data_IF_331127878474
#
_entry.id   IF_331127878474
#
_cell.length_a   1.000
_cell.length_b   1.000
_cell.length_c   1.000
_cell.angle_alpha   90.00
_cell.angle_beta   90.00
_cell.angle_gamma   90.00
#
_symmetry.space_group_name_H-M   'P 1'
#
loop_
_entity.id
_entity.type
_entity.pdbx_description
1 polymer ?
#
# COMPACT_ATOMS: atom_id res chain seq x y z
N UNK A 1 -13.98 1.77 39.46
CA UNK A 1 -13.90 -0.01 40.47
C UNK A 1 -14.34 -0.59 39.19
N UNK A 2 -14.08 -1.70 39.60
CA UNK A 2 -14.46 -3.00 38.68
C UNK A 2 -13.70 -2.15 37.23
N UNK A 3 -12.32 -3.01 36.66
CA UNK A 3 -12.21 -4.75 36.89
C UNK A 3 -12.16 -5.34 35.48
N UNK A 4 -10.42 -5.56 34.99
CA UNK A 4 -10.39 -6.50 33.91
C UNK A 4 -8.87 -6.90 34.78
N UNK A 5 -8.77 -7.65 35.44
CA UNK A 5 -7.49 -8.15 35.22
C UNK A 5 -7.68 -9.66 34.46
N UNK A 6 -6.44 -9.72 33.82
CA UNK A 6 -6.03 -10.67 32.71
C UNK A 6 -4.98 -10.64 31.99
N UNK A 7 -3.87 -11.00 32.68
CA UNK A 7 -2.51 -10.66 32.67
C UNK A 7 -1.99 -10.97 31.28
N UNK A 8 -1.75 -9.64 30.23
CA UNK A 8 -0.53 -8.93 29.36
C UNK A 8 0.77 -8.51 29.91
N UNK A 9 1.04 -9.10 31.26
CA UNK A 9 2.61 -8.86 31.60
C UNK A 9 3.40 -9.28 31.21
N UNK A 10 3.90 -9.00 29.12
CA UNK A 10 5.01 -9.04 28.88
C UNK A 10 4.90 -8.01 27.45
N UNK A 11 4.52 -7.31 27.22
CA UNK A 11 4.45 -6.35 26.16
C UNK A 11 5.42 -5.14 26.60
N UNK A 12 6.48 -4.94 26.60
CA UNK A 12 7.04 -3.47 27.12
C UNK A 12 6.40 -2.16 26.61
N UNK A 13 6.17 -0.93 26.88
CA UNK A 13 5.61 0.32 26.78
C UNK A 13 6.19 0.86 25.11
N UNK A 14 6.42 0.20 24.47
CA UNK A 14 6.25 0.64 23.19
C UNK A 14 4.93 0.55 21.90
N UNK A 15 4.03 0.88 22.85
CA UNK A 15 2.77 0.97 21.87
C UNK A 15 2.12 2.80 21.70
N UNK A 16 2.06 2.71 20.21
CA UNK A 16 1.52 4.22 19.94
C UNK A 16 2.17 5.38 19.95
N UNK A 17 3.01 5.42 18.71
CA UNK A 17 3.51 6.77 17.65
C UNK A 17 3.86 6.94 16.07
N UNK A 18 3.26 5.63 16.02
CA UNK A 18 2.55 5.87 14.02
C UNK A 18 1.86 7.20 14.30
N UNK A 19 1.89 8.32 14.60
CA UNK A 19 1.05 9.81 14.20
C UNK A 19 1.40 9.91 12.76
N UNK A 20 0.19 9.87 11.61
CA UNK A 20 0.38 10.95 11.13
C UNK A 20 0.15 12.24 11.13
N UNK A 21 1.07 12.61 11.32
CA UNK A 21 0.62 14.59 11.00
C UNK A 21 1.65 15.49 10.67
N UNK A 22 1.43 16.59 10.18
CA UNK A 22 2.53 17.34 9.39
C UNK A 22 3.70 17.47 9.22
N UNK A 23 4.46 17.18 8.41
CA UNK A 23 5.77 17.76 7.98
C UNK A 23 6.96 17.92 8.87
N UNK A 24 6.91 17.79 9.93
CA UNK A 24 7.93 17.64 10.79
C UNK A 24 7.76 16.74 11.62
N UNK A 25 8.86 16.07 11.55
CA UNK A 25 8.96 14.94 12.44
C UNK A 25 9.13 15.28 13.89
N UNK A 26 8.22 14.43 14.58
CA UNK A 26 8.32 15.14 16.07
C UNK A 26 8.84 14.60 17.49
N UNK A 27 9.50 15.20 17.67
CA UNK A 27 10.65 14.93 18.66
C UNK A 27 9.80 13.73 19.73
N UNK A 28 10.97 11.97 19.21
CA UNK A 28 10.71 11.22 19.65
C UNK A 28 10.45 10.81 21.37
N UNK A 29 10.53 11.86 22.16
CA UNK A 29 10.18 11.65 23.42
C UNK A 29 8.79 12.64 23.82
N UNK A 30 8.07 12.93 22.75
CA UNK A 30 7.03 13.89 22.92
C UNK A 30 5.69 12.91 23.75
N UNK A 31 5.24 13.65 25.04
CA UNK A 31 4.35 12.49 25.35
C UNK A 31 5.01 11.73 27.07
N UNK A 32 6.68 12.06 27.12
CA UNK A 32 7.45 10.92 27.70
C UNK A 32 7.89 11.89 28.66
N UNK A 33 8.09 13.37 28.43
CA UNK A 33 8.68 14.04 29.26
C UNK A 33 7.54 14.91 29.74
N UNK A 34 7.48 15.29 31.00
CA UNK A 34 6.96 16.37 31.61
C UNK A 34 6.81 17.83 31.20
N UNK A 35 7.93 18.02 31.02
CA UNK A 35 8.10 19.27 30.25
C UNK A 35 7.56 19.21 28.83
N UNK A 36 6.97 20.08 28.19
CA UNK A 36 6.41 19.65 26.76
C UNK A 36 7.91 20.40 26.07
N UNK A 37 7.70 19.94 24.62
CA UNK A 37 8.19 20.31 23.77
C UNK A 37 8.35 21.67 22.96
N UNK A 38 9.11 22.43 23.17
CA UNK A 38 9.26 23.64 22.94
C UNK A 38 9.30 24.39 21.49
N UNK A 39 8.13 23.76 20.99
CA UNK A 39 7.86 23.97 19.27
C UNK A 39 9.24 23.79 18.71
N UNK A 40 10.32 23.33 19.06
CA UNK A 40 11.41 23.28 18.46
C UNK A 40 11.61 22.19 17.26
N UNK A 41 11.82 22.41 15.89
CA UNK A 41 12.47 21.22 14.75
C UNK A 41 13.00 19.94 16.12
N UNK A 42 12.66 18.80 15.85
CA UNK A 42 13.72 17.51 16.32
C UNK A 42 14.42 17.72 15.57
N UNK A 43 16.01 18.07 15.42
CA UNK A 43 16.96 18.17 14.03
C UNK A 43 17.98 16.78 14.92
N UNK A 44 17.95 16.69 16.49
CA UNK A 44 19.05 16.29 16.96
C UNK A 44 19.12 14.68 16.63
N UNK A 45 19.35 14.00 15.64
CA UNK A 45 19.49 12.64 15.63
C UNK A 45 20.37 11.81 16.88
N UNK A 46 19.78 10.92 16.85
CA UNK A 46 20.36 9.18 18.06
C UNK A 46 21.82 9.21 16.66
N UNK A 47 22.75 9.34 17.91
CA UNK A 47 24.05 9.30 16.95
C UNK A 47 24.04 7.44 16.87
N UNK A 48 23.42 6.50 17.41
CA UNK A 48 23.41 5.10 17.40
C UNK A 48 22.75 4.86 16.05
N UNK A 49 21.25 5.15 15.79
CA UNK A 49 20.73 4.54 14.87
C UNK A 49 20.32 5.41 14.25
N UNK A 50 20.59 7.01 13.98
CA UNK A 50 19.99 8.25 13.17
C UNK A 50 18.42 7.95 12.87
N UNK A 51 17.81 6.77 13.06
CA UNK A 51 16.09 6.68 13.08
C UNK A 51 15.19 7.67 13.66
N UNK A 52 15.79 8.07 14.86
CA UNK A 52 14.99 8.95 15.77
C UNK A 52 15.31 10.35 16.01
N UNK A 53 14.61 11.61 16.15
CA UNK A 53 15.27 12.56 16.50
C UNK A 53 14.88 13.33 17.79
N UNK A 54 15.74 14.25 18.58
CA UNK A 54 15.12 15.09 19.72
C UNK A 54 14.93 16.62 19.66
N UNK A 55 14.31 17.39 20.39
CA UNK A 55 14.64 18.61 20.45
C UNK A 55 15.54 18.98 21.24
N UNK A 56 15.74 18.16 22.31
CA UNK A 56 16.46 18.41 23.20
C UNK A 56 17.32 17.45 23.74
N UNK A 57 18.91 17.29 24.28
CA UNK A 57 19.77 16.53 24.82
C UNK A 57 18.92 15.89 26.42
N UNK A 58 18.16 16.36 27.08
CA UNK A 58 16.94 15.92 28.33
C UNK A 58 16.05 15.49 27.44
N UNK A 59 14.95 15.20 26.59
CA UNK A 59 14.19 14.69 25.71
C UNK A 59 15.10 13.24 25.22
N UNK A 60 16.26 13.01 24.92
CA UNK A 60 16.93 12.16 24.54
C UNK A 60 17.40 11.40 25.47
N UNK A 61 17.68 11.70 26.75
CA UNK A 61 17.84 11.16 28.07
C UNK A 61 16.59 10.26 28.55
N UNK A 62 15.59 11.13 28.50
CA UNK A 62 14.38 10.39 29.00
C UNK A 62 13.73 9.31 28.30
N UNK A 63 13.91 9.52 26.76
CA UNK A 63 13.27 8.51 25.45
C UNK A 63 14.58 7.45 25.45
N UNK A 64 15.88 7.32 25.88
CA UNK A 64 16.61 6.19 25.97
C UNK A 64 16.02 5.67 26.70
N UNK A 65 15.59 5.47 27.65
CA UNK A 65 14.63 4.20 28.43
C UNK A 65 14.29 3.16 28.31
N UNK A 66 13.39 3.57 26.76
CA UNK A 66 12.84 2.92 25.91
C UNK A 66 13.51 2.04 24.78
N UNK A 67 14.14 3.90 23.98
CA UNK A 67 14.70 3.74 22.78
C UNK A 67 15.87 2.68 22.42
N UNK A 68 16.67 2.36 23.81
CA UNK A 68 18.15 1.32 23.65
C UNK A 68 17.78 -0.10 23.45
N UNK A 69 16.95 -0.45 23.51
CA UNK A 69 16.37 -1.72 23.54
C UNK A 69 15.86 -1.99 21.63
N UNK A 70 15.52 -0.60 21.45
CA UNK A 70 15.09 -0.82 19.66
C UNK A 70 16.49 -0.38 18.74
N UNK A 71 17.31 0.77 19.16
CA UNK A 71 18.40 1.49 19.16
C UNK A 71 19.34 0.85 18.01
N UNK A 72 19.69 -0.78 18.53
CA UNK A 72 20.30 -1.52 17.68
C UNK A 72 19.53 -2.18 16.11
N UNK A 73 18.43 -2.25 16.37
CA UNK A 73 17.45 -3.16 15.16
C UNK A 73 17.28 -1.85 14.02
N UNK A 74 17.50 -0.44 14.94
CA UNK A 74 16.87 0.73 13.80
C UNK A 74 18.32 0.87 13.45
N UNK A 75 19.32 1.07 13.58
CA UNK A 75 20.60 1.08 12.98
C UNK A 75 20.91 -0.12 11.91
N UNK A 76 20.16 -1.17 12.16
CA UNK A 76 20.50 -2.52 11.07
C UNK A 76 19.38 -1.76 10.18
N UNK A 77 18.17 -1.34 10.28
CA UNK A 77 17.16 -0.92 9.29
C UNK A 77 18.27 -0.20 8.32
N UNK A 78 18.33 1.00 9.20
CA UNK A 78 19.38 2.32 8.69
C UNK A 78 19.96 2.19 7.65
N UNK A 79 20.93 0.78 7.76
CA UNK A 79 22.30 0.85 6.73
C UNK A 79 21.21 0.19 5.50
N UNK A 80 20.16 -0.39 5.09
CA UNK A 80 18.93 -0.91 4.31
C UNK A 80 18.96 0.39 3.15
N UNK A 81 18.91 1.70 3.79
CA UNK A 81 18.47 3.00 3.13
C UNK A 81 18.63 2.66 1.79
N UNK A 82 20.29 2.99 1.13
CA UNK A 82 20.27 3.17 -0.10
C UNK A 82 19.99 1.98 -0.99
N UNK A 83 19.47 0.83 -0.27
CA UNK A 83 18.94 -0.24 -1.35
C UNK A 83 17.22 -0.25 -1.15
N UNK A 84 17.13 0.46 -0.61
CA UNK A 84 15.16 0.46 -0.71
C UNK A 84 15.19 1.75 -1.38
N UNK A 85 16.09 2.79 -1.21
CA UNK A 85 16.01 4.00 -2.41
C UNK A 85 15.96 4.42 -3.77
N UNK A 86 16.80 2.61 -4.27
CA UNK A 86 17.08 2.66 -5.64
C UNK A 86 16.08 1.69 -6.35
N UNK A 87 15.59 3.04 -7.18
CA UNK A 87 14.69 3.06 -8.41
C UNK A 87 14.71 3.02 -10.09
N UNK A 88 14.84 2.68 -10.74
CA UNK A 88 15.02 2.64 -11.99
C UNK A 88 14.40 4.09 -12.65
N UNK A 89 13.67 4.87 -12.00
CA UNK A 89 12.98 5.98 -12.14
C UNK A 89 13.76 7.37 -12.64
N UNK A 90 13.64 8.35 -14.19
CA UNK A 90 13.74 8.92 -13.98
C UNK A 90 13.15 10.25 -14.05
N UNK A 91 11.57 10.49 -13.34
CA UNK A 91 10.43 10.74 -13.09
C UNK A 91 10.81 11.41 -11.60
N UNK A 92 11.40 10.87 -11.02
CA UNK A 92 11.60 11.18 -9.32
C UNK A 92 12.80 12.32 -9.22
N UNK A 93 13.25 12.97 -9.78
CA UNK A 93 13.99 14.84 -9.64
C UNK A 93 12.95 15.27 -8.97
N UNK A 94 13.25 15.80 -7.71
CA UNK A 94 12.81 16.80 -6.97
C UNK A 94 12.53 18.24 -8.07
N UNK A 95 11.42 18.43 -7.69
CA UNK A 95 11.13 19.67 -8.13
C UNK A 95 11.79 20.76 -7.18
N UNK A 96 11.77 22.20 -8.29
CA UNK A 96 12.34 23.29 -7.79
C UNK A 96 11.65 23.77 -6.70
N UNK A 97 11.98 24.38 -5.69
CA UNK A 97 11.62 24.63 -4.84
C UNK A 97 10.20 25.62 -4.60
N UNK A 98 9.01 25.15 -4.76
CA UNK A 98 8.00 26.27 -4.95
C UNK A 98 6.99 26.21 -3.63
N UNK A 99 7.07 27.49 -3.32
CA UNK A 99 6.45 28.14 -1.36
C UNK A 99 5.16 27.95 -1.99
N UNK A 100 4.32 27.97 -2.82
CA UNK A 100 3.02 27.63 -2.56
C UNK A 100 1.84 26.54 -2.58
N UNK A 101 2.53 25.03 -1.99
CA UNK A 101 2.07 24.13 -1.96
C UNK A 101 2.66 23.51 -0.82
N UNK A 102 1.95 23.20 0.04
CA UNK A 102 2.41 23.11 1.59
C UNK A 102 2.74 21.13 1.28
N UNK A 103 2.45 20.66 0.72
CA UNK A 103 2.85 19.17 0.49
C UNK A 103 3.86 18.51 -0.73
N UNK A 104 5.29 17.98 -0.37
CA UNK A 104 5.91 17.51 -1.52
C UNK A 104 5.15 17.01 -2.57
N UNK A 105 4.37 15.52 -2.08
CA UNK A 105 3.62 14.99 -3.09
C UNK A 105 2.89 16.07 -4.08
N UNK A 106 2.22 17.03 -3.31
CA UNK A 106 1.52 18.00 -4.41
C UNK A 106 2.37 18.69 -5.35
N UNK A 107 3.62 18.81 -4.85
CA UNK A 107 4.62 19.58 -5.82
C UNK A 107 5.31 18.94 -6.61
N UNK A 108 5.17 17.15 -6.77
CA UNK A 108 6.06 16.14 -6.93
C UNK A 108 4.87 16.29 -8.56
N UNK A 109 3.58 15.97 -7.83
CA UNK A 109 2.45 15.60 -8.89
C UNK A 109 2.70 16.69 -9.58
N UNK A 110 2.70 18.28 -9.26
CA UNK A 110 2.58 19.50 -9.99
C UNK A 110 3.86 19.17 -11.26
N UNK A 111 4.70 18.71 -11.23
CA UNK A 111 5.86 18.98 -11.80
C UNK A 111 6.02 17.82 -13.12
N UNK A 112 5.10 16.97 -13.08
CA UNK A 112 4.54 15.75 -14.23
C UNK A 112 3.27 16.10 -14.48
N UNK A 113 2.71 17.45 -14.16
CA UNK A 113 1.63 18.29 -14.44
C UNK A 113 0.00 16.56 -14.29
N UNK A 114 0.34 16.18 -13.15
CA UNK A 114 -0.73 15.40 -13.01
C UNK A 114 -1.15 15.54 -11.97
N UNK A 115 -0.71 17.17 -10.73
CA UNK A 115 -1.90 17.02 -9.56
C UNK A 115 -2.72 17.23 -10.12
N UNK A 116 -4.05 16.90 -9.07
CA UNK A 116 -5.59 17.06 -9.00
C UNK A 116 -5.95 16.85 -10.17
N UNK A 117 -5.69 15.78 -11.04
CA UNK A 117 -5.97 14.76 -12.51
C UNK A 117 -6.46 13.29 -12.06
N UNK A 118 -7.53 13.12 -12.78
CA UNK A 118 -7.95 11.73 -13.48
C UNK A 118 -7.60 10.64 -12.00
N UNK A 119 -6.88 9.64 -11.91
CA UNK A 119 -6.27 8.62 -11.12
C UNK A 119 -5.55 9.37 -10.08
N UNK A 120 -4.93 10.55 -10.40
CA UNK A 120 -3.54 10.77 -9.51
C UNK A 120 -4.41 11.76 -8.54
N UNK A 121 -5.36 12.08 -8.78
CA UNK A 121 -5.88 13.10 -7.51
C UNK A 121 -5.98 12.75 -6.43
N UNK A 122 -6.22 10.95 -5.53
CA UNK A 122 -5.82 10.97 -4.42
C UNK A 122 -4.82 10.53 -4.15
N UNK A 123 -3.95 10.94 -4.53
CA UNK A 123 -2.37 11.06 -4.64
C UNK A 123 -1.99 12.43 -3.71
N UNK A 124 -2.94 13.76 -4.18
CA UNK A 124 -2.65 14.53 -3.73
C UNK A 124 -3.38 14.63 -2.18
N UNK A 125 -2.37 15.78 -1.42
CA UNK A 125 -3.47 16.54 -0.13
C UNK A 125 -4.14 17.51 0.06
N UNK A 126 -3.95 18.25 -0.70
CA UNK A 126 -4.56 19.13 -0.84
C UNK A 126 -6.01 19.35 -1.39
N UNK A 127 -6.61 20.18 -0.90
CA UNK A 127 -8.50 20.52 -1.73
C UNK A 127 -8.90 19.25 -1.44
N UNK A 128 -9.14 18.48 -0.34
CA UNK A 128 -9.66 17.91 0.95
C UNK A 128 -11.39 18.58 1.53
N UNK A 129 -11.34 19.93 0.66
CA UNK A 129 -12.93 20.38 0.78
C UNK A 129 -14.21 19.61 -0.25
N UNK A 130 -14.55 18.75 0.91
CA UNK A 130 -15.86 18.45 0.36
C UNK A 130 -16.38 17.96 -1.04
N UNK A 131 -15.42 17.67 -1.78
CA UNK A 131 -15.71 16.80 -2.93
C UNK A 131 -17.34 15.51 -2.63
N UNK A 132 -17.93 15.69 -3.39
CA UNK A 132 -18.36 14.83 -2.63
C UNK A 132 -18.57 12.83 -3.35
N UNK A 133 -18.54 12.17 -2.27
CA UNK A 133 -18.05 10.53 -2.80
C UNK A 133 -18.99 10.09 -4.12
N UNK A 134 -19.21 10.35 -4.82
CA UNK A 134 -20.21 10.44 -6.59
C UNK A 134 -19.54 10.54 -7.13
N UNK A 135 -18.15 11.21 -7.23
CA UNK A 135 -17.54 11.27 -8.38
C UNK A 135 -15.79 9.91 -8.72
N UNK A 136 -16.56 9.05 -8.35
CA UNK A 136 -15.44 7.63 -8.33
C UNK A 136 -15.60 6.94 -9.34
N UNK A 137 -15.72 7.34 -10.73
CA UNK A 137 -16.42 6.25 -12.12
C UNK A 137 -15.21 5.89 -12.70
N UNK A 138 -15.26 4.58 -13.08
CA UNK A 138 -14.05 3.80 -13.79
C UNK A 138 -13.77 4.69 -14.93
N UNK A 139 -14.00 5.91 -15.27
CA UNK A 139 -13.63 6.24 -16.52
C UNK A 139 -12.56 7.37 -16.01
N UNK A 140 -12.06 7.35 -15.05
CA UNK A 140 -10.99 8.09 -14.47
C UNK A 140 -9.51 7.60 -15.40
N UNK A 141 -9.57 8.69 -16.63
CA UNK A 141 -7.79 8.68 -17.22
C UNK A 141 -6.57 8.81 -16.71
N UNK A 142 -5.75 7.93 -17.35
CA UNK A 142 -4.16 8.25 -17.10
C UNK A 142 -3.93 9.66 -17.35
N UNK A 143 -4.84 10.46 -18.13
CA UNK A 143 -4.46 12.09 -18.05
C UNK A 143 -2.58 11.88 -18.62
N UNK A 144 -1.94 11.05 -19.56
CA UNK A 144 -0.91 10.53 -20.39
C UNK A 144 -1.03 10.29 -21.37
N UNK A 145 0.27 10.85 -21.98
CA UNK A 145 -0.19 10.22 -23.60
C UNK A 145 0.00 8.68 -23.88
N UNK A 146 -0.58 8.04 -24.41
CA UNK A 146 -0.71 6.42 -24.97
C UNK A 146 1.03 5.80 -25.03
N UNK A 147 2.24 6.62 -24.68
CA UNK A 147 3.13 5.88 -24.90
C UNK A 147 4.36 6.12 -23.41
N UNK A 148 3.00 6.78 -22.34
CA UNK A 148 3.48 6.99 -21.36
C UNK A 148 2.70 5.77 -20.29
N UNK A 149 1.34 5.27 -20.74
CA UNK A 149 0.69 4.63 -19.79
C UNK A 149 0.09 2.96 -20.36
N UNK A 150 -0.25 2.17 -19.85
CA UNK A 150 -0.86 0.46 -20.40
C UNK A 150 -2.29 0.76 -20.73
N UNK A 151 -2.84 1.52 -21.69
CA UNK A 151 -4.04 1.96 -22.29
C UNK A 151 -4.26 1.20 -23.13
N UNK A 152 -3.41 -0.14 -23.30
CA UNK A 152 -4.02 -0.99 -24.11
C UNK A 152 -3.22 -2.25 -24.02
N UNK A 153 -3.53 -3.92 -24.53
CA UNK A 153 -3.20 -4.75 -24.31
C UNK A 153 -1.45 -5.31 -24.55
N UNK A 154 -0.98 -5.62 -23.75
CA UNK A 154 0.48 -5.74 -24.14
C UNK A 154 1.12 -6.77 -25.19
N UNK A 155 1.80 -6.12 -26.12
CA UNK A 155 2.89 -7.14 -27.18
C UNK A 155 2.62 -8.27 -27.39
N UNK A 156 3.75 -8.40 -25.84
CA UNK A 156 4.06 -9.76 -25.65
C UNK A 156 3.73 -10.65 -24.44
N UNK A 157 3.58 -11.92 -24.26
CA UNK A 157 3.05 -12.60 -23.21
C UNK A 157 3.83 -12.21 -21.81
N UNK A 158 2.71 -12.27 -20.89
CA UNK A 158 3.69 -11.82 -19.55
C UNK A 158 4.85 -13.30 -19.19
N UNK A 159 5.79 -12.73 -18.60
CA UNK A 159 6.92 -13.45 -18.44
C UNK A 159 6.45 -13.80 -17.32
N UNK A 160 7.43 -15.40 -16.72
CA UNK A 160 6.61 -16.06 -16.00
C UNK A 160 6.86 -15.70 -14.64
N UNK A 161 7.70 -14.64 -14.70
CA UNK A 161 8.40 -13.88 -13.40
C UNK A 161 8.64 -12.14 -13.43
N UNK A 162 7.57 -11.52 -13.34
CA UNK A 162 8.57 -10.10 -13.21
C UNK A 162 8.53 -9.72 -11.91
N UNK A 163 10.23 -9.48 -11.88
CA UNK A 163 10.62 -9.08 -10.58
C UNK A 163 11.46 -8.07 -10.13
N UNK A 164 11.10 -7.44 -10.55
CA UNK A 164 11.62 -5.76 -10.58
C UNK A 164 10.46 -4.79 -11.66
N UNK A 165 11.20 -3.58 -11.15
CA UNK A 165 9.88 -2.52 -12.16
C UNK A 165 10.36 -2.57 -13.52
N UNK A 166 11.96 -2.68 -13.41
CA UNK A 166 12.40 -2.41 -14.64
C UNK A 166 12.27 -3.73 -15.78
N UNK A 167 11.60 -5.04 -15.50
CA UNK A 167 11.36 -6.35 -15.89
C UNK A 167 10.12 -5.85 -16.30
N UNK A 168 8.81 -5.38 -15.59
CA UNK A 168 7.71 -4.82 -15.72
C UNK A 168 7.45 -3.50 -17.01
N UNK A 169 8.07 -2.47 -17.02
CA UNK A 169 8.48 -1.23 -17.89
C UNK A 169 9.39 -1.70 -19.35
N UNK A 170 10.08 -2.56 -19.19
CA UNK A 170 10.45 -3.36 -20.47
C UNK A 170 9.36 -4.45 -21.46
N UNK A 171 8.50 -4.65 -20.25
CA UNK A 171 7.46 -5.83 -20.84
C UNK A 171 6.69 -5.14 -21.54
N UNK A 172 5.99 -3.67 -20.92
CA UNK A 172 4.90 -3.25 -20.81
C UNK A 172 5.09 -2.43 -22.05
N UNK A 173 6.41 -1.83 -22.96
CA UNK A 173 7.10 -1.48 -23.74
C UNK A 173 7.50 0.22 -22.96
N UNK A 174 7.17 0.81 -21.81
CA UNK A 174 6.83 1.65 -21.13
C UNK A 174 8.49 2.27 -20.75
N UNK A 175 8.57 3.87 -20.96
CA UNK A 175 9.82 4.64 -20.78
C UNK A 175 9.93 4.76 -19.35
N UNK A 176 11.16 4.61 -18.59
CA UNK A 176 11.60 4.88 -17.11
C UNK A 176 11.16 5.83 -17.16
N UNK A 177 10.60 7.10 -17.64
CA UNK A 177 10.17 8.59 -17.23
C UNK A 177 8.47 8.36 -17.25
N UNK A 178 7.85 7.22 -17.50
CA UNK A 178 6.49 7.18 -17.42
C UNK A 178 6.57 7.21 -15.79
N UNK A 179 5.66 7.95 -15.26
CA UNK A 179 5.23 8.18 -13.52
C UNK A 179 4.29 7.15 -13.04
N UNK A 180 3.94 5.60 -14.23
CA UNK A 180 2.78 4.86 -14.00
C UNK A 180 2.72 4.31 -12.83
N UNK A 181 4.22 3.67 -12.15
CA UNK A 181 4.78 3.00 -11.25
C UNK A 181 4.13 3.74 -9.44
N UNK A 182 3.90 4.91 -9.85
CA UNK A 182 3.23 5.48 -8.56
C UNK A 182 1.89 5.02 -8.09
N UNK A 183 1.26 4.53 -9.22
CA UNK A 183 -0.79 3.56 -8.91
C UNK A 183 -0.60 2.72 -9.35
N UNK A 184 0.30 1.67 -10.45
CA UNK A 184 0.40 0.60 -10.56
C UNK A 184 1.39 -0.52 -9.65
N UNK A 185 1.82 0.35 -8.64
CA UNK A 185 2.19 -0.37 -6.98
C UNK A 185 1.37 -1.27 -6.58
N UNK A 186 -0.19 -1.03 -6.40
CA UNK A 186 -1.52 -1.49 -5.86
C UNK A 186 -1.46 -2.91 -6.97
N UNK A 187 -1.81 -3.50 -8.15
CA UNK A 187 -2.25 -4.55 -8.79
C UNK A 187 -0.45 -5.10 -9.22
N UNK A 188 0.53 -4.43 -8.89
CA UNK A 188 1.62 -5.17 -8.95
C UNK A 188 2.10 -6.14 -7.78
N UNK A 189 2.03 -5.15 -6.45
CA UNK A 189 2.32 -5.71 -5.23
C UNK A 189 1.31 -7.20 -5.14
N UNK A 190 0.05 -6.96 -5.00
CA UNK A 190 -0.83 -7.93 -5.32
C UNK A 190 -0.11 -9.15 -6.61
N UNK A 191 0.54 -8.76 -7.54
CA UNK A 191 0.61 -10.10 -8.43
C UNK A 191 1.92 -10.41 -7.49
N UNK A 192 2.64 -9.88 -6.96
CA UNK A 192 4.00 -10.80 -6.58
C UNK A 192 4.03 -11.26 -5.14
N UNK A 193 2.65 -10.71 -4.36
CA UNK A 193 2.00 -11.44 -3.37
C UNK A 193 1.54 -13.01 -3.96
N UNK A 194 0.84 -13.07 -5.00
CA UNK A 194 0.14 -14.30 -5.60
C UNK A 194 1.33 -15.50 -5.85
N UNK A 195 2.09 -14.64 -6.80
CA UNK A 195 3.14 -15.28 -6.73
C UNK A 195 3.56 -15.83 -5.25
N UNK A 196 4.28 -15.45 -4.58
CA UNK A 196 4.46 -15.88 -3.06
C UNK A 196 4.17 -16.70 -2.33
N UNK A 197 2.60 -16.74 -2.29
CA UNK A 197 1.84 -17.92 -2.11
C UNK A 197 1.43 -18.71 -2.83
N UNK A 198 2.48 -19.11 -4.16
CA UNK A 198 2.19 -20.03 -4.97
C UNK A 198 0.96 -20.49 -5.60
N UNK A 199 -0.03 -19.59 -5.31
CA UNK A 199 -1.24 -19.30 -5.98
C UNK A 199 -1.10 -19.29 -7.32
N UNK A 200 -0.46 -19.78 -8.30
CA UNK A 200 -0.53 -19.92 -9.94
C UNK A 200 -1.63 -20.93 -10.30
N UNK A 201 -3.22 -20.26 -10.96
CA UNK A 201 -4.33 -21.32 -11.17
C UNK A 201 -3.22 -22.92 -11.98
N UNK A 202 -3.69 -23.55 -11.39
CA UNK A 202 -3.49 -24.76 -11.80
C UNK A 202 -4.19 -25.12 -13.01
N UNK A 203 -3.49 -25.86 -14.02
CA UNK A 203 -4.16 -26.35 -15.70
C UNK A 203 -5.21 -26.97 -15.07
N UNK A 204 -6.26 -27.45 -14.22
CA UNK A 204 -7.10 -27.96 -13.99
C UNK A 204 -8.83 -27.33 -13.97
N UNK A 205 -8.29 -25.96 -15.00
CA UNK A 205 -10.18 -25.60 -15.79
C UNK A 205 -10.92 -24.78 -14.85
N UNK A 206 -10.38 -24.37 -13.72
CA UNK A 206 -10.77 -23.07 -13.10
C UNK A 206 -10.49 -21.98 -12.94
N UNK A 207 -10.35 -21.55 -13.92
CA UNK A 207 -10.12 -20.35 -14.38
C UNK A 207 -10.66 -19.06 -13.74
N UNK A 208 -10.62 -19.04 -12.92
CA UNK A 208 -10.91 -17.85 -11.37
C UNK A 208 -10.14 -17.75 -10.22
N UNK A 209 -9.85 -16.92 -10.24
CA UNK A 209 -8.75 -16.37 -8.57
C UNK A 209 -9.71 -15.14 -7.93
N UNK A 210 -10.15 -16.64 -7.00
CA UNK A 210 -10.79 -15.05 -6.06
C UNK A 210 -9.71 -14.54 -4.62
N UNK A 211 -9.87 -13.19 -4.26
CA UNK A 211 -9.05 -12.19 -3.88
C UNK A 211 -9.60 -11.52 -2.52
N UNK A 212 -9.57 -12.10 -1.44
CA UNK A 212 -9.77 -10.78 -0.26
C UNK A 212 -9.08 -9.57 -0.29
N UNK A 213 -9.17 -8.69 -0.38
CA UNK A 213 -8.37 -7.27 -0.54
C UNK A 213 -9.09 -6.40 0.62
N UNK A 214 -7.98 -6.46 1.83
CA UNK A 214 -8.47 -5.69 3.40
C UNK A 214 -7.85 -4.42 2.95
N UNK A 215 -8.88 -2.97 3.68
CA UNK A 215 -8.20 -1.99 4.14
C UNK A 215 -8.07 -0.65 2.77
N UNK A 216 -8.89 -0.86 1.70
CA UNK A 216 -8.72 -0.51 0.43
C UNK A 216 -9.01 1.04 0.96
N UNK A 217 -7.94 1.87 1.14
CA UNK A 217 -8.28 3.64 0.89
C UNK A 217 -8.08 4.06 -0.39
N UNK A 218 -6.98 4.83 -0.60
CA UNK A 218 -6.61 5.39 -1.97
C UNK A 218 -7.51 4.91 -3.12
N UNK A 219 -7.06 3.24 -3.14
CA UNK A 219 -7.28 2.29 -4.39
C UNK A 219 -8.74 2.57 -4.19
N UNK A 220 -10.23 2.71 -3.77
CA UNK A 220 -11.34 3.31 -3.71
C UNK A 220 -11.43 4.23 -4.93
N UNK A 221 -10.42 4.95 -4.98
CA UNK A 221 -10.68 6.31 -6.17
C UNK A 221 -9.58 5.80 -7.32
N UNK A 222 -9.00 4.79 -7.44
CA UNK A 222 -7.93 4.50 -8.16
C UNK A 222 -8.45 2.97 -9.11
N UNK A 223 -9.50 2.43 -8.72
CA UNK A 223 -10.10 1.37 -9.53
C UNK A 223 -9.79 0.48 -10.24
N UNK A 224 -9.93 1.65 -11.85
CA UNK A 224 -9.35 1.45 -12.81
C UNK A 224 -7.82 0.30 -12.61
N UNK A 225 -6.83 1.28 -12.27
CA UNK A 225 -4.94 0.94 -11.76
C UNK A 225 -5.56 -0.74 -11.77
N UNK A 226 -6.47 -1.50 -11.55
CA UNK A 226 -6.55 -2.93 -11.24
C UNK A 226 -6.81 -3.55 -12.77
N UNK A 227 -7.29 -2.82 -13.49
CA UNK A 227 -7.25 -3.34 -14.91
C UNK A 227 -6.13 -3.92 -15.60
N UNK A 228 -5.11 -3.83 -14.93
CA UNK A 228 -3.45 -3.92 -15.34
C UNK A 228 -3.50 -5.42 -15.34
N UNK A 229 -4.23 -6.05 -14.10
CA UNK A 229 -4.19 -7.55 -13.57
C UNK A 229 -4.51 -8.41 -14.53
N UNK A 230 -5.76 -8.14 -16.03
CA UNK A 230 -5.94 -8.53 -17.35
C UNK A 230 -4.40 -9.00 -17.89
N UNK A 231 -3.91 -8.26 -18.00
CA UNK A 231 -2.35 -8.58 -18.99
C UNK A 231 -1.73 -9.38 -17.61
N UNK A 232 -1.35 -9.31 -16.38
CA UNK A 232 -0.84 -9.89 -15.71
C UNK A 232 -0.94 -11.73 -15.36
N UNK A 233 -2.55 -11.54 -15.49
CA UNK A 233 -3.27 -13.39 -15.47
C UNK A 233 -3.86 -13.15 -16.82
N UNK A 234 -3.29 -13.59 -18.11
CA UNK A 234 -4.09 -13.96 -19.18
C UNK A 234 -4.71 -15.25 -19.11
N UNK A 235 -6.38 -14.79 -19.53
CA UNK A 235 -7.32 -16.31 -19.10
C UNK A 235 -7.86 -16.38 -17.94
N UNK A 236 -7.41 -15.55 -16.98
CA UNK A 236 -8.16 -15.89 -15.42
C UNK A 236 -9.03 -15.00 -15.25
N UNK A 237 -10.25 -15.24 -14.81
CA UNK A 237 -11.16 -14.39 -14.25
C UNK A 237 -10.52 -13.63 -12.61
N UNK A 238 -10.90 -12.44 -12.79
CA UNK A 238 -9.76 -12.05 -11.22
C UNK A 238 -11.27 -11.49 -10.59
N UNK A 239 -11.41 -12.23 -9.00
CA UNK A 239 -12.51 -11.29 -8.35
C UNK A 239 -11.71 -10.82 -7.16
N UNK A 240 -12.20 -9.86 -6.88
CA UNK A 240 -11.82 -9.18 -5.59
C UNK A 240 -12.39 -8.59 -4.92
N UNK A 241 -12.92 -9.17 -3.18
CA UNK A 241 -13.86 -8.63 -2.62
C UNK A 241 -12.92 -7.65 -1.56
N UNK A 242 -13.16 -6.16 -1.98
CA UNK A 242 -12.55 -5.13 -1.31
C UNK A 242 -13.64 -5.27 0.12
N UNK A 243 -12.61 -5.18 1.21
CA UNK A 243 -13.43 -4.80 2.41
C UNK A 243 -12.37 -3.84 3.28
N UNK A 244 -13.50 -2.87 3.85
CA UNK A 244 -12.84 -2.12 4.77
C UNK A 244 -13.74 -1.15 5.33
N UNK A 245 -13.58 -0.48 6.46
CA UNK A 245 -13.97 0.74 7.43
C UNK A 245 -14.36 1.87 6.43
N UNK A 246 -13.62 2.06 5.52
CA UNK A 246 -13.17 3.39 4.27
C UNK A 246 -14.02 3.27 3.39
N UNK A 247 -14.82 2.03 2.96
CA UNK A 247 -15.73 1.91 1.70
C UNK A 247 -17.17 2.87 2.26
N UNK A 248 -17.36 3.67 1.39
CA UNK A 248 -18.61 4.50 1.77
C UNK A 248 -19.62 3.42 1.47
N UNK A 249 -20.56 3.58 2.79
CA UNK A 249 -21.81 2.92 2.50
C UNK A 249 -23.04 3.22 1.69
N UNK A 250 -22.67 4.30 0.54
CA UNK A 250 -23.18 4.25 -0.59
C UNK A 250 -22.65 3.75 -1.44
N UNK A 251 -21.40 2.52 -1.62
CA UNK A 251 -20.72 1.94 -2.54
C UNK A 251 -20.85 0.39 -1.80
N UNK A 252 -21.39 0.46 -0.74
CA UNK A 252 -21.26 -1.27 0.32
C UNK A 252 -22.45 -1.96 -0.77
N UNK A 253 -21.83 -3.48 -1.16
CA UNK A 253 -22.11 -4.24 -2.15
C UNK A 253 -21.98 -3.60 -3.53
N UNK A 254 -21.62 -2.63 -4.20
CA UNK A 254 -21.11 -1.91 -5.75
C UNK A 254 -20.42 -3.16 -6.17
N UNK A 255 -20.62 -3.80 -7.49
CA UNK A 255 -20.10 -4.72 -7.83
C UNK A 255 -19.58 -3.29 -9.06
N UNK A 256 -18.23 -3.63 -9.47
CA UNK A 256 -17.43 -3.29 -10.61
C UNK A 256 -17.13 -4.01 -11.49
N UNK A 257 -16.67 -3.99 -12.73
CA UNK A 257 -16.21 -4.80 -13.42
C UNK A 257 -15.55 -3.79 -14.72
N UNK A 258 -14.30 -4.20 -14.43
CA UNK A 258 -13.07 -3.84 -15.14
C UNK A 258 -12.55 -4.57 -16.54
N UNK A 259 -13.84 -3.82 -17.58
CA UNK A 259 -13.97 -4.70 -18.78
C UNK A 259 -12.50 -4.10 -20.03
N UNK A 260 -11.65 -3.19 -19.51
CA UNK A 260 -10.96 -2.26 -20.48
C UNK A 260 -9.76 -2.00 -19.57
N UNK A 261 -8.91 -1.47 -19.89
CA UNK A 261 -7.94 -0.40 -19.56
C UNK A 261 -7.92 0.75 -19.15
N UNK A 262 -7.75 1.59 -18.42
CA UNK A 262 -7.74 2.79 -18.12
C UNK A 262 -7.28 3.83 -19.71
N UNK A 263 -7.79 5.02 -19.84
CA UNK A 263 -7.55 5.63 -21.44
C UNK A 263 -6.53 6.24 -20.96
N UNK A 264 -5.49 6.86 -22.13
CA UNK A 264 -4.83 7.64 -22.65
C UNK A 264 -5.61 8.78 -22.79
N UNK A 265 -4.92 9.70 -22.72
CA UNK A 265 -5.41 11.43 -23.08
C UNK A 265 -4.93 11.53 -24.74
N UNK A 266 -4.75 10.67 -25.20
CA UNK A 266 -4.19 11.14 -27.11
C UNK A 266 -5.88 10.91 -27.71
N UNK A 267 -6.04 11.40 -28.06
CA UNK A 267 -7.65 11.27 -28.52
C UNK A 267 -8.21 10.53 -29.99
N UNK A 268 -6.22 10.62 -31.04
CA UNK A 268 -6.45 9.55 -31.72
C UNK A 268 -6.08 7.60 -31.35
N UNK A 269 -5.90 7.54 -30.46
CA UNK A 269 -5.15 6.42 -29.56
C UNK A 269 -6.70 5.57 -29.57
N UNK A 270 -6.46 4.28 -30.52
CA UNK A 270 -7.25 3.08 -29.94
C UNK A 270 -7.90 2.46 -28.76
N UNK A 271 -7.85 2.67 -27.62
CA UNK A 271 -8.37 3.02 -26.04
C UNK A 271 -9.31 3.63 -26.23
N UNK A 272 -9.33 4.42 -26.77
CA UNK A 272 -10.75 5.56 -27.15
C UNK A 272 -11.66 5.40 -27.92
N UNK A 273 -11.31 4.09 -28.70
CA UNK A 273 -12.74 3.32 -29.68
C UNK A 273 -13.43 2.43 -28.79
N UNK A 274 -14.49 2.85 -28.91
CA UNK A 274 -15.74 1.58 -28.33
C UNK A 274 -15.81 0.72 -29.07
N UNK A 275 -14.75 0.70 -30.06
CA UNK A 275 -14.75 -1.43 -30.56
C UNK A 275 -13.96 -1.96 -29.66
N UNK A 276 -15.01 -1.98 -28.22
CA UNK A 276 -14.36 -3.29 -27.67
C UNK A 276 -14.78 -4.89 -28.79
N UNK A 277 -13.40 -5.43 -29.54
CA UNK A 277 -13.61 -7.28 -29.70
C UNK A 277 -14.71 -7.85 -28.97
N UNK A 278 -15.56 -8.10 -29.08
CA UNK A 278 -16.15 -9.20 -28.80
C UNK A 278 -15.47 -10.46 -28.49
N UNK A 279 -14.21 -10.22 -28.12
CA UNK A 279 -13.56 -11.19 -27.77
C UNK A 279 -13.26 -11.43 -27.01
N UNK A 280 -14.72 -13.06 -26.45
CA UNK A 280 -15.09 -13.89 -25.04
C UNK A 280 -13.99 -13.85 -24.30
N UNK A 281 -12.40 -14.16 -25.20
CA UNK A 281 -11.18 -14.46 -24.23
C UNK A 281 -10.71 -13.29 -23.38
N UNK A 282 -11.25 -12.06 -22.96
CA UNK A 282 -10.62 -11.12 -22.68
C UNK A 282 -10.83 -11.53 -21.05
N UNK A 283 -9.51 -11.83 -19.75
CA UNK A 283 -9.67 -11.70 -18.59
C UNK A 283 -10.48 -10.65 -18.19
N UNK A 284 -11.48 -10.93 -17.51
CA UNK A 284 -12.62 -9.85 -16.48
C UNK A 284 -12.14 -9.67 -14.98
N UNK A 285 -11.90 -8.34 -14.72
CA UNK A 285 -12.26 -8.10 -13.35
C UNK A 285 -13.14 -7.83 -12.82
N UNK A 286 -13.78 -8.06 -11.68
CA UNK A 286 -14.41 -7.88 -11.05
C UNK A 286 -14.14 -7.59 -9.27
N UNK A 287 -14.53 -6.20 -9.06
CA UNK A 287 -13.99 -6.10 -7.74
C UNK A 287 -15.43 -5.68 -7.17
N UNK A 288 -15.87 -6.26 -6.34
CA UNK A 288 -17.00 -5.86 -5.11
C UNK A 288 -16.59 -5.23 -3.90
N UNK A 289 -17.11 -4.34 -2.89
CA UNK A 289 -17.12 -3.38 -2.35
C UNK A 289 -17.75 -3.70 -1.12
N UNK A 290 -17.26 -3.84 0.42
CA UNK A 290 -17.46 -4.45 0.93
C UNK A 290 -17.19 -3.37 2.35
N UNK A 291 -18.31 -2.58 2.78
CA UNK A 291 -17.97 -1.86 4.04
C UNK A 291 -18.18 -2.66 5.47
N UNK A 292 -16.95 -2.27 6.20
CA UNK A 292 -17.04 -2.83 7.34
C UNK A 292 -15.81 -3.56 7.72
N UNK A 293 -15.14 -3.85 8.90
CA UNK A 293 -14.31 -4.94 9.53
C UNK A 293 -14.23 -6.18 8.74
N UNK A 294 -13.19 -6.90 7.98
CA UNK A 294 -13.45 -8.23 7.10
C UNK A 294 -13.79 -8.88 8.52
N UNK A 295 -13.51 -8.95 10.04
CA UNK A 295 -14.16 -10.07 11.01
C UNK A 295 -15.32 -9.79 11.45
N UNK A 296 -16.32 -8.65 10.74
CA UNK A 296 -17.39 -8.88 11.06
C UNK A 296 -18.01 -9.06 9.57
N UNK A 297 -17.60 -9.09 8.53
CA UNK A 297 -18.41 -9.35 7.16
C UNK A 297 -17.57 -10.48 6.65
N UNK A 298 -16.87 -11.55 6.58
CA UNK A 298 -16.39 -12.42 6.57
C UNK A 298 -17.53 -13.72 6.04
N UNK A 299 -18.26 -13.94 7.27
CA UNK A 299 -19.29 -14.87 7.38
C UNK A 299 -20.46 -14.55 6.16
N UNK A 300 -20.41 -13.38 5.90
CA UNK A 300 -21.32 -12.94 4.64
C UNK A 300 -21.04 -13.18 2.94
N UNK A 301 -19.49 -12.55 3.26
CA UNK A 301 -18.52 -12.83 1.65
C UNK A 301 -18.32 -14.07 1.27
N UNK A 302 -17.78 -15.31 2.52
CA UNK A 302 -17.54 -16.45 1.97
C UNK A 302 -18.76 -17.11 2.14
N UNK A 303 -19.51 -16.71 1.78
CA UNK A 303 -20.95 -17.49 1.08
C UNK A 303 -20.96 -18.01 -0.24
N UNK A 304 -20.26 -17.87 -0.76
CA UNK A 304 -20.48 -18.06 -2.30
C UNK A 304 -19.26 -18.45 -2.79
N UNK A 305 -17.65 -18.00 -2.26
CA UNK A 305 -16.76 -18.59 -2.68
C UNK A 305 -15.77 -18.36 -1.63
N UNK A 306 -15.05 -19.30 -1.34
CA UNK A 306 -13.58 -18.94 -0.59
C UNK A 306 -12.61 -18.57 -0.90
N UNK A 307 -11.71 -17.48 -0.82
CA UNK A 307 -10.86 -16.21 -1.53
C UNK A 307 -9.56 -17.79 -1.20
N UNK A 308 -8.97 -17.69 -2.37
CA UNK A 308 -7.21 -17.94 -2.72
C UNK A 308 -6.56 -17.39 -1.75
N UNK A 309 -6.45 -16.03 -2.05
CA UNK A 309 -5.52 -14.99 -0.98
C UNK A 309 -6.39 -14.34 -0.16
N UNK A 310 -5.88 -13.72 0.56
CA UNK A 310 -6.45 -12.99 1.73
C UNK A 310 -4.95 -11.57 1.30
N UNK A 311 -5.17 -10.46 0.75
CA UNK A 311 -4.15 -9.24 0.48
C UNK A 311 -4.49 -8.48 1.49
N UNK A 312 -3.85 -7.65 2.71
CA UNK A 312 -4.01 -6.63 3.07
C UNK A 312 -2.91 -5.65 2.40
N UNK A 313 -2.81 -4.99 2.16
CA UNK A 313 -1.49 -3.59 1.54
C UNK A 313 -1.66 -2.52 2.85
N UNK A 314 -0.46 -2.17 2.96
CA UNK A 314 -0.44 -1.05 3.99
C UNK A 314 -1.26 -1.38 4.90
N UNK A 315 -1.25 -2.69 5.93
CA UNK A 315 -2.01 -2.93 6.75
C UNK A 315 -2.15 -2.14 8.13
N UNK A 316 -0.87 -1.66 8.76
CA UNK A 316 -0.59 -1.03 10.03
C UNK A 316 -0.74 -2.23 11.19
N UNK A 317 -0.89 -3.33 10.73
CA UNK A 317 -1.40 -4.51 12.02
C UNK A 317 -1.34 -4.21 13.79
N UNK A 318 0.05 -3.47 13.72
CA UNK A 318 0.59 -3.21 14.88
C UNK A 318 0.10 -1.83 15.08
N UNK A 319 -0.28 -1.15 14.24
CA UNK A 319 -0.92 0.47 14.84
C UNK A 319 -2.43 0.16 14.96
N UNK A 320 -3.39 -0.88 14.85
CA UNK A 320 -4.50 -0.56 14.86
C UNK A 320 -5.42 -1.82 15.58
N UNK A 321 -6.04 -1.61 16.79
CA UNK A 321 -5.91 -2.94 17.45
C UNK A 321 -7.29 -3.48 16.81
N UNK A 322 -7.79 -2.84 15.74
CA UNK A 322 -8.80 -3.75 15.15
C UNK A 322 -8.56 -4.97 14.26
N UNK A 323 -7.04 -4.60 14.05
CA UNK A 323 -5.98 -6.47 13.33
C UNK A 323 -6.76 -7.39 14.34
N UNK A 324 -6.70 -7.20 15.56
CA UNK A 324 -6.63 -8.48 16.07
C UNK A 324 -7.85 -9.71 16.16
N UNK A 325 -9.12 -9.12 15.83
CA UNK A 325 -10.35 -10.17 15.48
C UNK A 325 -9.81 -10.68 13.86
N UNK A 326 -9.92 -9.78 13.24
CA UNK A 326 -9.73 -10.32 11.47
C UNK A 326 -8.00 -11.25 11.77
N UNK A 327 -7.04 -10.95 12.35
CA UNK A 327 -5.77 -12.08 12.35
C UNK A 327 -6.44 -13.02 13.21
N UNK A 328 -7.42 -13.35 13.84
CA UNK A 328 -7.64 -14.64 14.55
C UNK A 328 -8.49 -15.61 13.43
N UNK A 329 -9.40 -14.69 12.67
CA UNK A 329 -10.14 -15.20 11.57
C UNK A 329 -9.20 -15.76 10.79
N UNK A 330 -8.43 -15.18 10.17
CA UNK A 330 -7.21 -15.83 9.28
C UNK A 330 -6.71 -16.99 9.65
N UNK A 331 -6.03 -17.17 10.90
CA UNK A 331 -6.09 -18.16 11.60
C UNK A 331 -6.76 -19.29 11.97
N UNK A 332 -8.06 -18.68 11.96
CA UNK A 332 -8.91 -19.86 11.51
C UNK A 332 -9.37 -21.35 10.42
N UNK A 333 -9.74 -20.03 9.83
CA UNK A 333 -9.89 -20.41 7.95
C UNK A 333 -8.67 -21.15 7.24
N UNK A 334 -7.23 -20.57 8.00
CA UNK A 334 -5.90 -21.00 7.20
C UNK A 334 -6.06 -20.61 6.08
N UNK A 335 -6.42 -19.67 5.53
CA UNK A 335 -6.41 -19.08 3.69
C UNK A 335 -5.26 -18.13 4.08
N UNK A 336 -4.04 -18.53 3.23
CA UNK A 336 -3.15 -17.55 2.64
C UNK A 336 -3.33 -16.30 2.75
N UNK A 337 -2.58 -15.90 3.82
CA UNK A 337 -2.90 -14.06 3.99
C UNK A 337 -1.21 -13.45 3.88
N UNK A 338 -1.14 -12.17 3.35
CA UNK A 338 -0.20 -11.37 2.73
C UNK A 338 -0.05 -10.28 3.08
N UNK A 339 0.26 -9.49 3.81
CA UNK A 339 0.59 -8.22 4.34
C UNK A 339 1.38 -7.44 3.53
N UNK A 340 1.41 -6.16 3.30
CA UNK A 340 2.54 -5.18 3.61
C UNK A 340 2.45 -4.10 4.26
N UNK A 341 3.74 -3.55 4.71
CA UNK A 341 3.80 -2.25 5.32
C UNK A 341 4.84 -1.35 4.64
N UNK A 342 4.64 0.17 5.12
CA UNK A 342 5.43 0.84 4.76
C UNK A 342 6.65 1.19 5.13
N UNK A 343 7.51 0.29 5.89
CA UNK A 343 9.05 0.38 6.15
C UNK A 343 9.30 -0.79 7.17
N UNK A 344 10.34 -1.25 7.11
CA UNK A 344 11.05 -2.48 8.11
C UNK A 344 10.63 -2.66 9.14
N UNK A 345 10.27 -1.17 10.05
CA UNK A 345 9.69 -1.34 11.68
C UNK A 345 8.48 -1.89 11.67
N UNK A 346 7.84 -1.20 10.98
CA UNK A 346 6.45 -1.56 10.86
C UNK A 346 6.15 -2.76 10.80
N UNK A 347 6.52 -3.45 9.24
CA UNK A 347 6.60 -5.13 9.47
C UNK A 347 6.83 -5.51 10.30
N UNK A 348 8.43 -5.33 11.04
CA UNK A 348 9.07 -6.03 12.43
C UNK A 348 7.67 -5.69 13.69
N UNK A 349 7.25 -5.16 13.66
CA UNK A 349 5.78 -4.82 14.93
C UNK A 349 4.82 -5.65 14.49
N UNK A 350 4.33 -5.51 13.29
CA UNK A 350 3.14 -6.22 12.73
C UNK A 350 3.26 -8.16 12.38
N UNK A 351 4.34 -8.34 12.11
CA UNK A 351 5.09 -9.68 12.27
C UNK A 351 5.14 -9.97 14.26
N UNK A 352 5.39 -9.10 15.11
CA UNK A 352 5.25 -9.32 16.32
C UNK A 352 4.21 -9.76 16.92
N UNK A 353 3.23 -8.77 16.46
CA UNK A 353 1.85 -8.58 16.33
C UNK A 353 1.00 -9.97 16.39
N UNK A 354 1.35 -10.52 14.42
CA UNK A 354 1.00 -11.73 14.39
C UNK A 354 1.15 -12.70 15.19
N UNK A 355 2.48 -12.74 14.96
CA UNK A 355 3.25 -14.31 16.09
C UNK A 355 2.21 -14.59 17.14
N UNK A 356 2.52 -13.29 18.24
CA UNK A 356 1.73 -13.22 19.43
C UNK A 356 0.19 -13.41 19.21
N UNK A 357 -0.53 -13.16 18.33
CA UNK A 357 -1.74 -13.44 18.10
C UNK A 357 -2.08 -14.63 17.83
N UNK A 358 -1.21 -15.29 16.77
CA UNK A 358 -1.61 -16.80 15.96
C UNK A 358 -0.09 -17.75 16.98
N UNK A 359 0.12 -17.87 16.83
CA UNK A 359 1.25 -18.61 18.07
C UNK A 359 2.33 -19.13 17.22
N UNK A 360 2.15 -18.49 16.08
CA UNK A 360 2.85 -19.08 15.04
C UNK A 360 3.90 -18.28 14.15
N UNK A 361 4.94 -18.96 13.85
CA UNK A 361 6.10 -17.63 13.03
C UNK A 361 5.07 -17.76 11.91
N UNK A 362 5.68 -16.43 10.87
CA UNK A 362 5.07 -16.10 9.60
C UNK A 362 5.59 -17.05 8.93
N UNK A 363 5.11 -17.23 7.58
CA UNK A 363 5.09 -18.16 6.64
C UNK A 363 5.72 -17.64 5.57
N UNK A 364 5.73 -16.27 5.38
CA UNK A 364 6.22 -15.63 4.35
C UNK A 364 7.08 -14.76 4.94
N UNK A 365 8.47 -14.55 5.32
CA UNK A 365 9.77 -13.68 6.34
C UNK A 365 9.29 -12.48 5.78
N UNK A 366 9.35 -11.24 6.39
CA UNK A 366 9.55 -9.66 5.95
C UNK A 366 10.76 -10.29 5.37
N UNK A 367 10.05 -9.08 3.94
CA UNK A 367 11.30 -8.94 2.59
C UNK A 367 10.33 -7.79 1.74
N UNK A 368 11.89 -7.48 0.82
CA UNK A 368 11.34 -5.90 0.37
C UNK A 368 10.52 -6.50 -0.88
N UNK A 369 9.24 -5.79 -1.12
CA UNK A 369 8.70 -5.50 -2.73
C UNK A 369 9.00 -5.01 -3.50
N UNK A 370 9.37 -5.98 -5.01
CA UNK A 370 10.54 -5.18 -5.09
C UNK A 370 9.35 -3.79 -6.60
N UNK A 371 7.70 -4.04 -6.50
CA UNK A 371 7.39 -3.27 -6.91
C UNK A 371 5.95 -2.09 -5.81
N UNK A 372 7.59 -1.76 -4.64
CA UNK A 372 6.73 -0.90 -3.68
C UNK A 372 6.65 0.41 -5.02
N UNK A 373 5.39 1.47 -3.84
CA UNK A 373 5.61 2.51 -4.93
C UNK A 373 7.49 3.28 -4.58
N UNK A 374 7.30 4.04 -5.81
CA UNK A 374 8.75 4.95 -5.79
C UNK A 374 8.56 6.36 -5.62
N UNK A 375 7.92 7.17 -4.82
CA UNK A 375 7.79 8.37 -3.98
C UNK A 375 7.57 7.38 -2.99
N UNK A 376 8.79 8.18 -2.41
CA UNK A 376 8.09 7.94 -0.81
C UNK A 376 6.98 8.90 0.26
N UNK A 377 6.72 8.45 1.33
CA UNK A 377 5.20 8.95 2.07
C UNK A 377 5.31 10.28 2.80
N UNK A 378 4.62 10.77 2.61
CA UNK A 378 4.76 11.93 3.86
C UNK A 378 4.34 11.70 4.97
N UNK A 379 5.26 11.77 5.72
CA UNK A 379 5.17 12.04 7.11
C UNK A 379 5.40 10.39 7.90
N UNK A 380 6.57 10.14 7.86
CA UNK A 380 7.10 8.84 8.43
C UNK A 380 7.30 9.85 10.36
N UNK A 381 7.23 8.74 11.34
CA UNK A 381 7.72 9.28 12.77
C UNK A 381 8.99 8.63 12.82
N UNK A 382 9.46 8.27 12.00
CA UNK A 382 11.10 7.61 11.55
C UNK A 382 12.17 8.58 10.71
N UNK A 383 13.00 8.53 10.81
CA UNK A 383 14.19 8.72 9.60
C UNK A 383 14.38 7.43 8.59
N UNK A 384 13.48 6.25 8.73
CA UNK A 384 13.61 5.26 8.11
C UNK A 384 12.80 5.37 6.83
N UNK A 385 13.33 4.97 5.88
CA UNK A 385 12.87 5.21 4.48
C UNK A 385 11.26 4.32 4.50
N UNK A 386 10.31 5.10 4.28
CA UNK A 386 8.73 4.77 3.95
C UNK A 386 8.15 5.00 2.61
N UNK A 387 7.81 3.65 2.08
CA UNK A 387 7.19 3.66 0.91
C UNK A 387 5.82 3.67 1.13
N UNK A 388 4.76 3.45 0.00
CA UNK A 388 4.21 2.35 0.01
C UNK A 388 4.06 1.25 -0.55
N UNK A 389 3.50 -0.09 0.29
CA UNK A 389 3.99 -0.99 0.08
C UNK A 389 5.35 -1.68 -0.25
N UNK A 390 6.10 -1.05 0.95
CA UNK A 390 7.61 -1.31 0.83
C UNK A 390 7.76 -3.04 1.11
N UNK A 391 7.62 -3.29 2.58
CA UNK A 391 7.85 -4.52 3.07
C UNK A 391 6.39 -5.83 2.86
N UNK A 392 6.50 -6.75 2.43
CA UNK A 392 5.90 -7.97 2.21
C UNK A 392 6.09 -9.21 3.80
N UNK A 393 4.89 -9.77 4.10
CA UNK A 393 5.12 -10.70 5.08
C UNK A 393 4.16 -11.27 5.43
N UNK A 394 3.73 -12.59 5.70
CA UNK A 394 2.57 -13.51 5.20
C UNK A 394 2.89 -14.43 6.24
N UNK A 395 1.65 -15.23 7.01
CA UNK A 395 1.18 -16.25 7.87
C UNK A 395 0.05 -16.95 7.04
#
# INVERSE_FOLDING_TARGET
>A
MVGFTGRLDSVGPSQALVLIGPGWLPCAAKGLAAEPCFGGVADRRCGGCGAVAYCSRAHQVIHWRVHKEECKRFAEQMRRIDVLSQFPFTFLEPPAVNHELSSARCLFLQSIKLHQKGLWKSECICGRDAAPVKDLSIEDEWNLQSSLCPCTEPRNPVPSVLASWEDYYEWRSLPLHSPVAVLLHWPLSLYHCIQLSRQTPRDDGQDTLCIHYLGPEKELLQLAAFGELRALFPGVQIHIELVGPEVPQSRDGEVVNISRYACCSDESCCCKSSIGSKDLSCTAVTLKLWKGFYHERCSDIMKDSTPHLIFAPNAGVAAYPSWMPTIEIIRRTGIPAIFTDFCEEAAHLASCCISSITGQPLKIPIQVNPFRQPVAADNSALYLPCYSNCFVLGM
#
